data_IF_486716537989
#
_entry.id   IF_486716537989
#
_cell.length_a   1.000
_cell.length_b   1.000
_cell.length_c   1.000
_cell.angle_alpha   90.00
_cell.angle_beta   90.00
_cell.angle_gamma   90.00
#
_symmetry.space_group_name_H-M   'P 1'
#
loop_
_entity.id
_entity.type
_entity.pdbx_description
1 polymer ?
#
# COMPACT_ATOMS: atom_id res chain seq x y z
N UNK A 1 -17.69 -9.15 2.22
CA UNK A 1 -16.16 -8.60 2.71
C UNK A 1 -16.40 -6.94 2.75
N UNK A 2 -17.25 -6.24 2.77
CA UNK A 2 -17.27 -4.35 3.29
C UNK A 2 -15.35 -3.93 3.89
N UNK A 3 -15.06 -3.05 2.90
CA UNK A 3 -14.22 -2.11 3.58
C UNK A 3 -14.17 -1.94 4.88
N UNK A 4 -15.10 -1.41 5.66
CA UNK A 4 -15.26 -1.65 7.03
C UNK A 4 -15.23 -2.79 7.55
N UNK A 5 -15.29 -3.40 6.98
CA UNK A 5 -14.48 -4.75 7.82
C UNK A 5 -13.21 -4.72 8.21
N UNK A 6 -12.31 -4.05 7.46
CA UNK A 6 -11.04 -4.69 7.42
C UNK A 6 -9.86 -3.04 7.58
N UNK A 7 -10.95 -1.72 7.08
CA UNK A 7 -10.11 -0.77 8.10
C UNK A 7 -10.39 -0.46 9.22
N UNK A 8 -9.33 -0.95 9.79
CA UNK A 8 -9.11 0.49 11.35
C UNK A 8 -7.87 0.74 11.90
N UNK A 9 -8.31 1.90 12.81
CA UNK A 9 -7.43 3.01 13.17
C UNK A 9 -5.66 2.86 12.59
N UNK A 10 -5.09 1.89 12.85
CA UNK A 10 -4.14 1.47 12.76
C UNK A 10 -3.86 0.92 11.53
N UNK A 11 -4.73 0.70 10.37
CA UNK A 11 -4.25 1.11 9.34
C UNK A 11 -4.47 1.77 8.22
N UNK A 12 -4.67 3.23 9.65
CA UNK A 12 -4.79 4.65 8.62
C UNK A 12 -3.64 5.55 9.34
N UNK A 13 -3.09 5.92 8.01
CA UNK A 13 -1.69 6.74 8.24
C UNK A 13 -1.88 7.95 7.91
N UNK A 14 -2.10 9.03 8.40
CA UNK A 14 -1.83 10.59 8.51
C UNK A 14 -1.04 10.90 8.45
N UNK A 15 -0.66 12.31 7.09
CA UNK A 15 0.43 12.95 7.12
C UNK A 15 1.36 12.39 6.55
N UNK A 16 1.40 11.00 5.69
CA UNK A 16 2.41 10.54 5.32
C UNK A 16 2.95 11.67 3.96
N UNK A 17 4.30 12.55 4.85
CA UNK A 17 5.04 12.98 3.37
C UNK A 17 5.89 12.42 2.96
N UNK A 18 5.78 12.47 1.33
CA UNK A 18 6.69 12.38 -0.18
C UNK A 18 6.75 12.91 -1.09
N UNK A 19 7.97 13.34 -1.13
CA UNK A 19 8.62 14.13 -2.36
C UNK A 19 8.48 13.52 -3.41
N UNK A 20 8.26 12.11 -3.83
CA UNK A 20 8.12 11.49 -5.01
C UNK A 20 7.04 10.24 -4.59
N UNK A 21 6.47 9.56 -5.98
CA UNK A 21 5.67 8.91 -6.13
C UNK A 21 6.70 7.10 -5.50
N UNK A 22 7.98 7.28 -5.46
CA UNK A 22 8.64 6.50 -5.48
C UNK A 22 8.57 6.11 -3.99
N UNK A 23 8.68 7.24 -2.98
CA UNK A 23 9.31 7.58 -1.69
C UNK A 23 7.55 7.27 -1.09
N UNK A 24 6.47 7.49 -1.93
CA UNK A 24 5.60 7.06 -1.10
C UNK A 24 4.89 5.41 -1.35
N UNK A 25 5.46 5.20 -2.19
CA UNK A 25 5.13 3.53 -2.75
C UNK A 25 6.23 2.96 -1.44
N UNK A 26 7.28 2.86 -1.60
CA UNK A 26 8.32 2.63 -0.16
C UNK A 26 7.74 2.88 0.97
N UNK A 27 6.96 3.93 1.28
CA UNK A 27 6.75 3.99 2.92
C UNK A 27 5.37 3.39 3.07
N UNK A 28 4.67 3.31 1.96
CA UNK A 28 4.06 2.24 2.20
C UNK A 28 3.51 1.18 1.91
N UNK A 29 4.90 0.61 1.58
CA UNK A 29 5.49 -0.87 1.72
C UNK A 29 5.93 -0.86 3.07
N UNK A 30 6.61 0.06 4.09
CA UNK A 30 7.31 -0.14 5.28
C UNK A 30 6.35 -0.13 6.34
N UNK A 31 4.93 0.31 6.37
CA UNK A 31 3.67 0.58 6.93
C UNK A 31 2.88 -0.98 6.60
N UNK A 32 3.03 -1.70 5.44
CA UNK A 32 2.87 -2.76 5.31
C UNK A 32 3.34 -3.72 6.15
N UNK A 33 4.54 -3.77 5.50
CA UNK A 33 5.61 -4.55 6.48
C UNK A 33 5.85 -4.96 7.89
N UNK A 34 5.10 -4.02 8.83
CA UNK A 34 5.11 -3.93 10.12
C UNK A 34 3.75 -4.59 10.50
N UNK A 35 2.83 -4.26 9.68
CA UNK A 35 1.58 -5.01 10.16
C UNK A 35 1.53 -6.77 9.35
N UNK A 36 2.54 -6.94 8.39
CA UNK A 36 2.03 -8.71 7.36
C UNK A 36 3.26 -9.03 8.25
N UNK A 37 4.53 -8.50 8.52
CA UNK A 37 5.59 -9.32 8.75
C UNK A 37 5.95 -9.90 7.54
N UNK A 38 5.85 -9.28 6.43
CA UNK A 38 6.85 -9.33 4.99
C UNK A 38 7.72 -8.31 4.58
N UNK A 39 8.79 -9.03 3.96
CA UNK A 39 10.15 -8.00 4.00
C UNK A 39 9.23 -6.91 3.04
N UNK A 40 9.90 -5.76 3.58
CA UNK A 40 9.24 -4.15 3.07
C UNK A 40 9.83 -4.08 1.44
N UNK A 41 11.38 -4.52 1.02
CA UNK A 41 11.47 -5.14 -0.01
C UNK A 41 10.84 -5.82 -1.21
N UNK A 42 10.19 -6.64 -0.53
CA UNK A 42 9.02 -7.45 -1.05
C UNK A 42 7.94 -7.06 -1.87
N UNK A 43 7.32 -6.02 -1.02
CA UNK A 43 6.03 -5.46 -0.78
C UNK A 43 5.95 -3.95 -1.55
N UNK A 44 7.52 -3.69 -1.60
CA UNK A 44 7.78 -2.55 -2.64
C UNK A 44 7.97 -3.16 -3.62
N UNK A 45 8.72 -4.04 -3.69
CA UNK A 45 8.71 -4.38 -5.40
C UNK A 45 7.95 -4.58 -6.22
N UNK A 46 6.49 -5.82 -5.16
CA UNK A 46 5.49 -5.68 -5.87
C UNK A 46 4.29 -4.51 -6.32
N UNK A 47 4.26 -3.47 -5.35
CA UNK A 47 3.76 -2.21 -5.56
C UNK A 47 4.10 -1.53 -6.81
N UNK A 48 5.73 -1.06 -7.19
CA UNK A 48 6.53 -0.91 -7.74
C UNK A 48 5.93 -1.81 -9.59
N UNK A 49 6.14 -2.48 -9.19
CA UNK A 49 5.80 -3.60 -10.83
C UNK A 49 4.51 -3.35 -11.47
N UNK A 50 3.74 -2.96 -10.24
CA UNK A 50 1.75 -2.97 -10.73
C UNK A 50 2.20 -1.14 -11.50
N UNK A 51 2.68 -0.51 -10.26
CA UNK A 51 2.68 1.29 -10.95
C UNK A 51 3.65 0.66 -12.31
N UNK A 52 4.38 0.80 -12.79
CA UNK A 52 4.93 0.19 -14.13
C UNK A 52 4.22 0.14 -15.00
N UNK A 53 3.25 -0.64 -15.04
CA UNK A 53 1.86 -1.12 -16.13
C UNK A 53 1.14 -0.07 -16.25
N UNK A 54 1.02 1.38 -15.65
CA UNK A 54 0.05 2.32 -15.53
C UNK A 54 -0.12 2.70 -14.45
N UNK A 55 -0.51 3.70 -14.14
CA UNK A 55 -0.29 4.63 -12.81
C UNK A 55 -1.91 4.12 -12.45
N UNK A 56 -1.51 3.72 -10.93
CA UNK A 56 -2.76 3.44 -10.15
C UNK A 56 -3.52 4.80 -9.53
N UNK A 57 -2.99 6.03 -9.81
CA UNK A 57 -4.04 6.86 -9.73
C UNK A 57 -5.45 7.07 -10.54
N UNK A 58 -6.44 7.22 -9.75
CA UNK A 58 -7.88 7.32 -10.53
C UNK A 58 -7.91 8.62 -10.40
N UNK A 59 -7.36 9.58 -10.12
CA UNK A 59 -8.15 10.84 -10.83
C UNK A 59 -8.27 11.71 -9.40
N UNK A 60 -8.63 13.17 -9.15
CA UNK A 60 -9.08 13.71 -8.03
C UNK A 60 -8.41 13.91 -6.77
N UNK A 61 -6.85 13.44 -7.24
CA UNK A 61 -6.20 13.55 -6.19
C UNK A 61 -5.48 11.96 -5.42
N UNK A 62 -6.75 11.10 -5.99
CA UNK A 62 -6.45 9.60 -5.76
C UNK A 62 -5.73 8.69 -6.68
N UNK A 63 -5.60 7.99 -5.41
CA UNK A 63 -4.33 6.67 -6.02
C UNK A 63 -5.00 5.32 -5.25
N UNK A 64 -4.91 4.26 -5.77
CA UNK A 64 -4.88 3.22 -5.11
C UNK A 64 -3.90 1.58 -5.09
N UNK A 65 -2.97 1.98 -4.76
CA UNK A 65 -1.44 1.16 -4.92
C UNK A 65 -2.24 0.03 -4.61
N UNK A 66 -1.68 -1.49 -5.23
CA UNK A 66 -2.36 -2.52 -4.97
C UNK A 66 -1.06 -3.57 -5.43
N UNK A 67 -1.20 -4.43 -4.70
CA UNK A 67 -0.34 -5.70 -5.68
C UNK A 67 -0.16 -6.98 -4.98
N UNK A 68 -0.26 -8.15 -5.73
CA UNK A 68 -0.34 -9.25 -5.33
C UNK A 68 0.92 -9.89 -3.97
N UNK A 69 0.61 -10.32 -2.98
CA UNK A 69 1.81 -10.54 -1.99
C UNK A 69 1.57 -11.95 -1.78
N UNK A 70 2.10 -12.80 -1.81
CA UNK A 70 2.66 -14.20 -1.49
C UNK A 70 2.42 -14.27 0.20
N UNK A 71 1.75 -15.65 0.81
CA UNK A 71 1.77 -15.31 2.24
C UNK A 71 0.62 -14.88 2.96
N UNK A 72 0.22 -14.05 2.14
CA UNK A 72 -1.42 -13.29 2.99
C UNK A 72 -2.69 -14.12 2.91
N UNK A 73 -2.87 -14.29 4.23
CA UNK A 73 -4.28 -15.09 4.38
C UNK A 73 -5.56 -14.45 3.88
N UNK A 74 -5.78 -13.49 3.98
CA UNK A 74 -6.64 -12.25 4.09
C UNK A 74 -6.13 -10.82 3.11
N UNK A 75 -7.02 -10.00 2.37
CA UNK A 75 -6.35 -8.75 2.03
C UNK A 75 -6.23 -8.02 2.90
N UNK A 76 -5.25 -7.11 2.53
CA UNK A 76 -4.92 -6.40 3.26
C UNK A 76 -4.75 -4.88 3.32
N UNK A 77 -4.95 -3.98 3.77
CA UNK A 77 -5.44 -2.28 3.16
C UNK A 77 -4.94 -1.39 4.07
N UNK A 78 -4.42 -0.51 2.92
CA UNK A 78 -3.94 1.11 4.51
C UNK A 78 -4.66 2.40 3.50
N UNK A 79 -4.93 2.82 4.22
CA UNK A 79 -5.45 4.43 3.82
C UNK A 79 -4.09 5.40 4.25
N UNK A 80 -4.23 6.30 3.40
CA UNK A 80 -2.82 7.27 3.62
C UNK A 80 -3.26 8.04 3.20
#
# INVERSE_FOLDING_TARGET
MNISDILTPERVVIDLGAASKGQLLHRFAGSASRSLGIDEGEIFRALSNREKLGSTGIGEGIAIPHAPLRGIAAPFFLFV
#
